data_IF_245500060687
#
_entry.id   IF_245500060687
#
_cell.length_a   1.000
_cell.length_b   1.000
_cell.length_c   1.000
_cell.angle_alpha   90.00
_cell.angle_beta   90.00
_cell.angle_gamma   90.00
#
_symmetry.space_group_name_H-M   'P 1'
#
loop_
_entity.id
_entity.type
_entity.pdbx_description
1 polymer ?
#
# COMPACT_ATOMS: atom_id res chain seq x y z
N UNK A 1 -9.31 -10.60 -23.31
CA UNK A 1 -8.06 -10.64 -22.70
C UNK A 1 -7.21 -9.20 -23.30
N UNK A 2 -6.88 -8.36 -22.30
CA UNK A 2 -6.27 -7.03 -22.38
C UNK A 2 -5.38 -7.22 -23.25
N UNK A 3 -5.13 -6.58 -24.46
CA UNK A 3 -3.74 -7.03 -25.08
C UNK A 3 -3.13 -5.38 -24.97
N UNK A 4 -2.04 -5.31 -24.31
CA UNK A 4 -0.97 -3.96 -24.03
C UNK A 4 0.02 -3.72 -24.53
N UNK A 5 0.31 -4.24 -25.55
CA UNK A 5 1.55 -4.10 -26.85
C UNK A 5 3.22 -4.02 -25.12
N UNK A 6 4.04 -3.66 -26.37
CA UNK A 6 5.51 -3.27 -26.24
C UNK A 6 5.35 -2.21 -25.04
N UNK A 7 6.19 -2.05 -23.58
CA UNK A 7 6.16 -0.54 -23.51
C UNK A 7 7.60 -0.30 -23.34
N UNK A 8 7.88 0.75 -23.60
CA UNK A 8 9.12 1.56 -23.68
C UNK A 8 9.45 1.64 -21.58
N UNK A 9 10.73 1.21 -21.69
CA UNK A 9 11.45 1.54 -20.03
C UNK A 9 11.91 2.59 -20.17
N UNK A 10 11.85 3.86 -19.46
CA UNK A 10 12.48 5.46 -19.55
C UNK A 10 13.32 5.49 -18.05
N UNK A 11 14.58 5.82 -18.26
CA UNK A 11 15.16 6.33 -17.18
C UNK A 11 14.86 7.57 -16.44
N UNK A 12 14.93 7.48 -15.37
CA UNK A 12 14.96 8.72 -14.41
C UNK A 12 15.60 9.20 -13.24
N UNK A 13 16.44 9.56 -13.57
CA UNK A 13 17.69 9.86 -12.68
C UNK A 13 18.56 8.38 -12.25
N UNK A 14 18.43 8.13 -10.94
CA UNK A 14 18.94 6.96 -10.98
C UNK A 14 18.27 5.59 -10.99
N UNK A 15 16.49 5.50 -11.43
CA UNK A 15 15.93 4.44 -11.12
C UNK A 15 15.46 4.49 -12.81
N UNK A 16 14.39 3.44 -13.02
CA UNK A 16 13.89 3.02 -14.14
C UNK A 16 12.55 3.43 -13.71
N UNK A 17 11.46 3.33 -15.13
CA UNK A 17 9.97 3.79 -15.19
C UNK A 17 9.75 3.22 -16.18
N UNK A 18 8.48 2.68 -15.68
CA UNK A 18 7.09 1.50 -16.91
C UNK A 18 6.21 2.19 -16.52
N UNK A 19 5.07 2.58 -17.54
CA UNK A 19 4.20 3.11 -17.45
C UNK A 19 2.88 2.27 -17.61
N UNK A 20 1.88 2.29 -16.37
CA UNK A 20 1.37 1.04 -16.68
C UNK A 20 -0.35 1.74 -17.44
N UNK A 21 -0.90 1.01 -18.13
CA UNK A 21 -1.67 0.86 -18.88
C UNK A 21 -3.12 1.63 -18.43
N UNK A 22 -3.51 2.76 -18.94
CA UNK A 22 -5.22 3.37 -18.24
C UNK A 22 -5.88 2.27 -18.23
N UNK A 23 -6.34 1.66 -19.45
CA UNK A 23 -7.52 0.53 -19.86
C UNK A 23 -7.02 -0.54 -18.61
N UNK A 24 -5.70 -0.69 -17.89
CA UNK A 24 -5.52 -2.16 -16.76
C UNK A 24 -5.97 -1.40 -15.20
N UNK A 25 -5.55 -0.25 -15.23
CA UNK A 25 -5.41 0.92 -13.48
C UNK A 25 -7.14 0.96 -14.16
N UNK A 26 -7.84 1.18 -14.90
CA UNK A 26 -9.39 1.17 -14.79
C UNK A 26 -10.01 0.09 -14.71
N UNK A 27 -9.97 -1.51 -15.16
CA UNK A 27 -10.02 -2.90 -14.39
C UNK A 27 -10.44 -2.83 -13.05
N UNK A 28 -9.13 -1.95 -12.37
CA UNK A 28 -8.43 -2.35 -11.36
C UNK A 28 -9.23 -1.65 -9.92
N UNK A 29 -9.86 -0.45 -10.62
CA UNK A 29 -10.60 0.67 -9.82
C UNK A 29 -10.11 2.35 -10.03
N UNK A 30 -10.53 3.39 -9.64
CA UNK A 30 -9.85 4.47 -9.78
C UNK A 30 -9.28 4.43 -8.78
N UNK A 31 -9.04 3.84 -7.81
CA UNK A 31 -7.74 4.44 -6.22
C UNK A 31 -6.83 3.25 -5.79
N UNK A 32 -6.11 2.70 -7.34
CA UNK A 32 -4.91 2.16 -6.87
C UNK A 32 -3.38 3.53 -6.63
N UNK A 33 -3.60 2.90 -5.18
CA UNK A 33 -2.15 4.01 -4.91
C UNK A 33 -0.84 3.22 -5.11
N UNK A 34 -1.29 1.64 -4.65
CA UNK A 34 0.25 0.76 -4.53
C UNK A 34 -0.37 -0.52 -5.13
N UNK A 35 1.03 -0.99 -5.78
CA UNK A 35 1.23 -1.95 -6.38
C UNK A 35 2.27 -2.87 -6.00
N UNK A 36 1.77 -4.24 -6.16
CA UNK A 36 2.86 -5.35 -5.44
C UNK A 36 3.72 -5.73 -6.94
N UNK A 37 5.08 -5.45 -6.20
CA UNK A 37 5.85 -5.76 -7.69
C UNK A 37 6.88 -7.57 -7.48
N UNK A 38 6.53 -8.27 -8.20
CA UNK A 38 7.05 -10.07 -7.93
C UNK A 38 7.81 -9.93 -9.27
N UNK A 39 8.90 -11.11 -8.65
CA UNK A 39 9.88 -11.63 -9.77
C UNK A 39 9.44 -13.21 -9.94
N UNK A 40 8.91 -13.40 -11.18
CA UNK A 40 8.98 -15.10 -11.12
C UNK A 40 10.14 -16.15 -11.33
N UNK A 41 10.05 -16.98 -11.58
CA UNK A 41 10.92 -18.12 -12.00
C UNK A 41 11.80 -18.26 -13.14
N UNK A 42 11.08 -16.75 -14.30
CA UNK A 42 11.63 -16.95 -15.38
C UNK A 42 12.38 -15.74 -15.51
N UNK A 43 12.19 -14.71 -14.11
CA UNK A 43 12.79 -13.32 -14.37
C UNK A 43 11.55 -12.62 -15.05
N UNK A 44 10.66 -13.01 -14.84
CA UNK A 44 9.59 -11.92 -15.59
C UNK A 44 9.28 -11.02 -14.16
N UNK A 45 9.15 -9.42 -14.42
CA UNK A 45 8.52 -8.79 -13.34
C UNK A 45 7.20 -8.75 -13.72
N UNK A 46 5.91 -9.17 -12.74
CA UNK A 46 4.84 -8.79 -12.32
C UNK A 46 4.73 -8.29 -11.69
N UNK A 47 3.67 -7.02 -12.06
CA UNK A 47 3.11 -6.20 -11.58
C UNK A 47 1.41 -6.63 -11.17
N UNK A 48 1.35 -6.31 -9.44
CA UNK A 48 -0.31 -7.14 -9.22
C UNK A 48 -0.63 -5.92 -8.80
N UNK A 49 -2.22 -5.66 -8.98
CA UNK A 49 -2.58 -4.56 -8.49
C UNK A 49 -3.48 -4.71 -6.86
N UNK A 50 -3.23 -3.27 -6.02
CA UNK A 50 -3.31 -3.80 -4.87
C UNK A 50 -2.17 -4.28 -3.47
N UNK A 51 -2.82 -4.10 -2.30
CA UNK A 51 -1.39 -4.71 -1.48
C UNK A 51 -1.72 -5.94 -0.71
N UNK A 52 -1.02 -6.88 -1.24
CA UNK A 52 -1.17 -8.38 -0.64
C UNK A 52 -0.54 -8.57 0.63
N UNK A 53 -0.26 -7.38 0.85
CA UNK A 53 0.09 -6.82 2.28
C UNK A 53 -0.96 -6.27 2.59
N UNK A 54 -2.35 -7.57 3.57
CA UNK A 54 -3.10 -7.04 4.62
C UNK A 54 -2.17 -6.70 5.61
N UNK A 55 -2.00 -6.19 6.01
CA UNK A 55 -1.18 -5.63 7.01
C UNK A 55 -2.54 -6.21 8.49
N UNK A 56 -1.77 -8.05 8.71
CA UNK A 56 -2.05 -8.32 10.03
C UNK A 56 -2.08 -7.35 10.97
N UNK A 57 -3.00 -7.10 11.77
CA UNK A 57 -3.02 -5.99 12.82
C UNK A 57 -2.34 -6.75 14.27
N UNK A 58 -0.84 -7.02 13.83
CA UNK A 58 -0.03 -7.50 14.55
C UNK A 58 1.00 -6.00 15.22
N UNK A 59 0.71 -6.00 16.86
CA UNK A 59 1.68 -4.56 17.15
C UNK A 59 0.75 -3.64 18.08
N UNK A 60 0.11 -3.42 18.67
CA UNK A 60 -0.83 -2.44 19.79
C UNK A 60 0.54 -2.14 20.20
N UNK A 61 1.72 -1.19 19.87
CA UNK A 61 2.51 -0.58 20.55
C UNK A 61 2.70 0.68 20.71
N UNK A 62 1.95 1.54 21.06
CA UNK A 62 2.01 2.98 22.10
C UNK A 62 1.05 3.37 22.73
N UNK A 63 1.54 2.83 23.74
CA UNK A 63 0.53 3.62 25.03
C UNK A 63 0.90 4.95 25.37
N UNK A 64 0.16 5.96 24.94
CA UNK A 64 0.12 7.21 25.19
C UNK A 64 0.14 6.72 26.75
N UNK A 65 0.97 7.83 27.87
CA UNK A 65 0.34 8.19 28.67
C UNK A 65 -1.00 9.33 29.11
N UNK A 66 -2.11 8.83 29.34
CA UNK A 66 -2.96 10.07 29.74
C UNK A 66 -2.94 10.20 30.85
N UNK A 67 -2.58 11.06 31.54
CA UNK A 67 -2.91 12.16 32.56
C UNK A 67 -4.34 11.79 32.81
N UNK A 68 -4.55 10.88 33.96
CA UNK A 68 -5.29 10.87 34.52
C UNK A 68 -5.56 12.38 35.32
N UNK A 69 -6.67 13.32 35.04
CA UNK A 69 -7.10 14.17 35.89
C UNK A 69 -8.02 13.04 37.36
N UNK A 70 -7.49 13.75 37.87
CA UNK A 70 -8.40 12.74 39.07
C UNK A 70 -9.62 13.89 39.94
N UNK A 71 -10.76 13.75 39.10
CA UNK A 71 -11.91 14.49 39.67
C UNK A 71 -12.35 13.62 40.92
N UNK A 72 -12.11 14.52 42.18
CA UNK A 72 -11.88 13.87 43.39
C UNK A 72 -13.51 14.25 43.60
N UNK A 73 -14.64 13.41 44.00
CA UNK A 73 -15.82 13.11 44.45
C UNK A 73 -15.45 12.44 46.23
N UNK A 74 -15.51 13.06 46.86
CA UNK A 74 -15.80 12.74 48.53
C UNK A 74 -16.68 13.40 48.99
N UNK A 75 -18.15 12.64 48.89
CA UNK A 75 -19.48 13.91 49.79
C UNK A 75 -18.92 12.48 51.45
N UNK A 76 -19.81 12.29 52.20
CA UNK A 76 -20.21 12.24 53.30
C UNK A 76 -19.26 12.20 55.07
N UNK A 77 -19.19 12.74 55.41
CA UNK A 77 -20.84 12.90 56.76
C UNK A 77 -20.82 14.51 56.86
#
# INVERSE_FOLDING_TARGET
MLYFGQRKIHKQGGSYMVSLPMPWIQTMGVNIKNVSIEMDNENTLRIVAGDLRQDNPGYNMHSQPTKKKVMSNDTYE
#
